data_IF_130801056407
#
_entry.id   IF_130801056407
#
_cell.length_a   1.000
_cell.length_b   1.000
_cell.length_c   1.000
_cell.angle_alpha   90.00
_cell.angle_beta   90.00
_cell.angle_gamma   90.00
#
_symmetry.space_group_name_H-M   'P 1'
#
loop_
_entity.id
_entity.type
_entity.pdbx_description
1 polymer ?
2 polymer ?
3 polymer ?
4 water ?
#
# COMPACT_ATOMS: atom_id res chain seq x y z
N UNK A 1 -4.54 27.90 25.03
CA UNK A 1 -4.41 26.64 25.81
C UNK A 1 -2.95 26.27 26.05
N UNK A 2 -2.72 25.03 26.48
CA UNK A 2 -1.36 24.58 26.74
C UNK A 2 -0.53 24.41 25.48
N UNK A 3 0.69 23.93 25.65
CA UNK A 3 1.61 23.72 24.53
C UNK A 3 1.05 22.70 23.54
N UNK A 4 1.06 23.07 22.27
CA UNK A 4 0.57 22.22 21.19
C UNK A 4 1.78 21.81 20.34
N UNK A 5 1.99 20.51 20.15
CA UNK A 5 3.15 20.03 19.39
C UNK A 5 2.92 19.71 17.92
N UNK A 6 1.80 19.07 17.59
CA UNK A 6 1.50 18.74 16.20
C UNK A 6 2.50 17.76 15.56
N UNK A 7 2.80 16.66 16.25
CA UNK A 7 3.74 15.68 15.72
C UNK A 7 3.06 14.50 15.04
N UNK A 8 1.73 14.42 15.13
CA UNK A 8 1.01 13.33 14.50
C UNK A 8 -0.21 13.82 13.73
N UNK A 9 -0.55 13.13 12.66
CA UNK A 9 -1.69 13.49 11.84
C UNK A 9 -3.00 13.51 12.62
N UNK A 10 -3.86 14.46 12.28
CA UNK A 10 -5.17 14.56 12.91
C UNK A 10 -5.99 13.39 12.37
N UNK A 11 -6.28 12.41 13.22
CA UNK A 11 -7.05 11.26 12.79
C UNK A 11 -8.41 11.17 13.44
N UNK A 12 -8.89 12.30 13.96
CA UNK A 12 -10.20 12.33 14.61
C UNK A 12 -11.27 13.03 13.80
N UNK A 13 -11.14 13.02 12.48
CA UNK A 13 -12.16 13.62 11.62
C UNK A 13 -13.35 12.67 11.74
N UNK A 14 -14.55 13.11 11.30
CA UNK A 14 -15.75 12.26 11.37
C UNK A 14 -15.54 10.88 10.78
N UNK A 15 -14.77 10.80 9.69
CA UNK A 15 -14.50 9.53 9.01
C UNK A 15 -13.00 9.27 8.91
N UNK A 16 -12.61 8.01 9.07
CA UNK A 16 -11.20 7.64 8.94
C UNK A 16 -10.82 7.80 7.48
N UNK A 17 -11.76 7.52 6.59
CA UNK A 17 -11.50 7.65 5.17
C UNK A 17 -11.81 6.38 4.37
N UNK A 18 -11.51 6.43 3.08
CA UNK A 18 -11.75 5.28 2.21
C UNK A 18 -10.58 4.31 2.18
N UNK A 19 -10.89 3.05 1.93
CA UNK A 19 -9.89 2.00 1.79
C UNK A 19 -10.32 1.28 0.54
N UNK A 20 -9.73 1.68 -0.59
CA UNK A 20 -10.06 1.07 -1.87
C UNK A 20 -9.19 -0.14 -2.14
N UNK A 21 -9.80 -1.30 -2.28
CA UNK A 21 -9.06 -2.52 -2.54
C UNK A 21 -9.26 -2.98 -3.99
N UNK A 22 -8.17 -3.05 -4.74
CA UNK A 22 -8.26 -3.51 -6.14
C UNK A 22 -7.68 -4.92 -6.16
N UNK A 23 -8.57 -5.89 -6.29
CA UNK A 23 -8.22 -7.30 -6.29
C UNK A 23 -8.27 -7.91 -7.67
N UNK A 24 -7.11 -8.05 -8.31
CA UNK A 24 -7.05 -8.64 -9.64
C UNK A 24 -6.58 -10.10 -9.57
N UNK A 25 -7.51 -11.01 -9.83
CA UNK A 25 -7.23 -12.45 -9.77
C UNK A 25 -7.17 -13.10 -11.16
N UNK A 26 -8.12 -12.74 -12.01
CA UNK A 26 -8.20 -13.29 -13.35
C UNK A 26 -7.80 -12.27 -14.41
N UNK A 27 -6.90 -12.68 -15.31
CA UNK A 27 -6.42 -11.78 -16.35
C UNK A 27 -6.84 -12.26 -17.74
N UNK A 28 -7.00 -11.32 -18.66
CA UNK A 28 -7.38 -11.66 -20.02
C UNK A 28 -6.35 -12.57 -20.65
N UNK A 29 -6.83 -13.65 -21.28
CA UNK A 29 -5.98 -14.62 -21.94
C UNK A 29 -5.00 -13.94 -22.89
N UNK A 30 -5.48 -12.89 -23.55
CA UNK A 30 -4.66 -12.15 -24.50
C UNK A 30 -3.37 -11.58 -23.90
N UNK A 31 -3.35 -11.41 -22.57
CA UNK A 31 -2.17 -10.87 -21.90
C UNK A 31 -1.15 -11.97 -21.61
N UNK A 32 -1.63 -13.21 -21.54
CA UNK A 32 -0.75 -14.32 -21.24
C UNK A 32 -0.44 -14.45 -19.77
N UNK A 33 -1.09 -13.63 -18.95
CA UNK A 33 -0.88 -13.68 -17.50
C UNK A 33 -1.73 -14.78 -16.89
N UNK A 34 -1.24 -15.37 -15.80
CA UNK A 34 -1.96 -16.44 -15.13
C UNK A 34 -2.76 -15.87 -13.97
N UNK A 35 -3.68 -16.65 -13.43
CA UNK A 35 -4.50 -16.20 -12.31
C UNK A 35 -3.67 -16.15 -11.02
N UNK A 36 -4.10 -15.30 -10.10
CA UNK A 36 -3.40 -15.15 -8.83
C UNK A 36 -4.12 -15.87 -7.70
N UNK A 37 -3.92 -17.18 -7.65
CA UNK A 37 -4.55 -18.01 -6.62
C UNK A 37 -4.23 -17.51 -5.22
N UNK A 38 -5.26 -17.47 -4.38
CA UNK A 38 -5.09 -17.01 -3.01
C UNK A 38 -5.28 -15.53 -2.78
N UNK A 39 -5.43 -14.75 -3.85
CA UNK A 39 -5.61 -13.30 -3.68
C UNK A 39 -6.94 -12.95 -3.00
N UNK A 40 -7.96 -13.78 -3.20
CA UNK A 40 -9.26 -13.51 -2.57
C UNK A 40 -9.14 -13.56 -1.06
N UNK A 41 -8.21 -14.37 -0.56
CA UNK A 41 -7.99 -14.49 0.87
C UNK A 41 -7.39 -13.17 1.37
N UNK A 42 -6.49 -12.59 0.58
CA UNK A 42 -5.87 -11.30 0.94
C UNK A 42 -6.94 -10.21 0.95
N UNK A 43 -7.75 -10.16 -0.10
CA UNK A 43 -8.80 -9.15 -0.22
C UNK A 43 -9.77 -9.20 0.96
N UNK A 44 -10.18 -10.41 1.34
CA UNK A 44 -11.10 -10.57 2.47
C UNK A 44 -10.44 -10.20 3.79
N UNK A 45 -9.16 -10.55 3.94
CA UNK A 45 -8.42 -10.26 5.15
C UNK A 45 -8.31 -8.73 5.32
N UNK A 46 -8.04 -8.05 4.21
CA UNK A 46 -7.90 -6.60 4.21
C UNK A 46 -9.21 -5.91 4.57
N UNK A 47 -10.30 -6.35 3.96
CA UNK A 47 -11.61 -5.78 4.23
C UNK A 47 -11.95 -5.84 5.72
N UNK A 48 -11.74 -7.01 6.33
CA UNK A 48 -12.03 -7.17 7.75
C UNK A 48 -11.10 -6.33 8.61
N UNK A 49 -9.82 -6.33 8.28
CA UNK A 49 -8.82 -5.57 9.03
C UNK A 49 -9.10 -4.07 9.04
N UNK A 50 -9.30 -3.50 7.86
CA UNK A 50 -9.55 -2.06 7.77
C UNK A 50 -10.97 -1.70 8.21
N UNK A 51 -11.86 -2.69 8.23
CA UNK A 51 -13.23 -2.47 8.69
C UNK A 51 -13.15 -2.16 10.18
N UNK A 52 -12.34 -2.92 10.90
CA UNK A 52 -12.18 -2.73 12.34
C UNK A 52 -11.39 -1.47 12.68
N UNK A 53 -10.80 -0.84 11.67
CA UNK A 53 -10.05 0.40 11.88
C UNK A 53 -10.96 1.56 11.51
N UNK A 54 -12.22 1.20 11.20
CA UNK A 54 -13.26 2.16 10.85
C UNK A 54 -13.15 2.82 9.47
N UNK A 55 -12.48 2.15 8.53
CA UNK A 55 -12.35 2.68 7.18
C UNK A 55 -13.54 2.28 6.34
N UNK A 56 -13.88 3.12 5.37
CA UNK A 56 -14.98 2.83 4.46
C UNK A 56 -14.32 1.97 3.38
N UNK A 57 -14.45 0.65 3.49
CA UNK A 57 -13.83 -0.25 2.52
C UNK A 57 -14.67 -0.49 1.28
N UNK A 58 -14.06 -0.30 0.12
CA UNK A 58 -14.73 -0.53 -1.16
C UNK A 58 -13.84 -1.48 -1.94
N UNK A 59 -14.39 -2.63 -2.31
CA UNK A 59 -13.62 -3.61 -3.06
C UNK A 59 -13.99 -3.65 -4.53
N UNK A 60 -13.01 -3.94 -5.37
CA UNK A 60 -13.20 -4.06 -6.81
C UNK A 60 -12.40 -5.26 -7.28
N UNK A 61 -13.01 -6.12 -8.10
CA UNK A 61 -12.32 -7.30 -8.61
C UNK A 61 -12.09 -7.27 -10.11
N UNK A 62 -10.94 -7.82 -10.51
CA UNK A 62 -10.59 -7.92 -11.93
C UNK A 62 -10.90 -6.67 -12.76
N UNK A 63 -10.14 -5.61 -12.53
CA UNK A 63 -10.34 -4.36 -13.27
C UNK A 63 -9.33 -4.21 -14.40
N UNK A 64 -9.78 -3.70 -15.53
CA UNK A 64 -8.88 -3.48 -16.66
C UNK A 64 -8.06 -2.24 -16.32
N UNK A 65 -7.04 -1.96 -17.12
CA UNK A 65 -6.20 -0.80 -16.88
C UNK A 65 -7.05 0.48 -16.96
N UNK A 66 -8.03 0.50 -17.86
CA UNK A 66 -8.90 1.67 -17.99
C UNK A 66 -9.77 1.88 -16.75
N UNK A 67 -10.34 0.79 -16.25
CA UNK A 67 -11.19 0.86 -15.06
C UNK A 67 -10.42 1.27 -13.82
N UNK A 68 -9.16 0.84 -13.72
CA UNK A 68 -8.34 1.21 -12.57
C UNK A 68 -8.14 2.72 -12.57
N UNK A 69 -7.77 3.27 -13.72
CA UNK A 69 -7.57 4.70 -13.85
C UNK A 69 -8.86 5.47 -13.60
N UNK A 70 -9.97 4.98 -14.14
CA UNK A 70 -11.26 5.65 -13.95
C UNK A 70 -11.67 5.62 -12.47
N UNK A 71 -11.49 4.47 -11.84
CA UNK A 71 -11.84 4.32 -10.42
C UNK A 71 -11.05 5.32 -9.57
N UNK A 72 -9.74 5.36 -9.77
CA UNK A 72 -8.88 6.26 -9.01
C UNK A 72 -9.22 7.72 -9.27
N UNK A 73 -9.46 8.06 -10.53
CA UNK A 73 -9.81 9.43 -10.89
C UNK A 73 -11.10 9.81 -10.17
N UNK A 74 -12.12 8.95 -10.27
CA UNK A 74 -13.41 9.21 -9.63
C UNK A 74 -13.27 9.41 -8.11
N UNK A 75 -12.54 8.50 -7.47
CA UNK A 75 -12.34 8.57 -6.03
C UNK A 75 -11.59 9.84 -5.61
N UNK A 76 -10.60 10.26 -6.40
CA UNK A 76 -9.83 11.45 -6.08
C UNK A 76 -10.68 12.71 -6.23
N UNK A 77 -11.76 12.60 -6.99
CA UNK A 77 -12.65 13.74 -7.22
C UNK A 77 -13.75 13.85 -6.18
N UNK A 78 -13.79 12.90 -5.26
CA UNK A 78 -14.78 12.92 -4.19
C UNK A 78 -14.34 13.97 -3.17
N UNK A 79 -15.27 14.39 -2.32
CA UNK A 79 -14.96 15.36 -1.29
C UNK A 79 -14.51 14.60 -0.04
N UNK A 80 -13.21 14.66 0.23
CA UNK A 80 -12.64 13.96 1.38
C UNK A 80 -12.52 14.88 2.60
N UNK A 81 -13.22 16.00 2.57
CA UNK A 81 -13.18 16.98 3.66
C UNK A 81 -13.37 16.42 5.07
N UNK A 82 -14.32 15.51 5.24
CA UNK A 82 -14.60 14.93 6.55
C UNK A 82 -13.84 13.64 6.82
N UNK A 83 -12.87 13.32 5.97
CA UNK A 83 -12.10 12.09 6.12
C UNK A 83 -10.67 12.37 6.58
N UNK A 84 -10.19 11.57 7.53
CA UNK A 84 -8.84 11.75 8.08
C UNK A 84 -7.69 11.33 7.16
N UNK A 85 -7.94 10.34 6.31
CA UNK A 85 -6.90 9.85 5.43
C UNK A 85 -7.46 9.11 4.22
N UNK A 86 -6.56 8.52 3.44
CA UNK A 86 -6.96 7.74 2.26
C UNK A 86 -6.06 6.52 2.13
N UNK A 87 -6.68 5.36 1.86
CA UNK A 87 -5.92 4.13 1.71
C UNK A 87 -6.33 3.40 0.44
N UNK A 88 -5.33 2.89 -0.28
CA UNK A 88 -5.57 2.14 -1.50
C UNK A 88 -4.67 0.92 -1.50
N UNK A 89 -5.26 -0.26 -1.62
CA UNK A 89 -4.48 -1.50 -1.65
C UNK A 89 -4.57 -2.09 -3.05
N UNK A 90 -3.42 -2.37 -3.63
CA UNK A 90 -3.34 -2.94 -4.97
C UNK A 90 -2.80 -4.37 -4.92
N UNK A 91 -3.59 -5.31 -5.42
CA UNK A 91 -3.23 -6.73 -5.42
C UNK A 91 -3.23 -7.21 -6.89
N UNK A 92 -2.05 -7.45 -7.45
CA UNK A 92 -1.98 -7.89 -8.84
C UNK A 92 -0.56 -8.25 -9.23
N UNK A 93 -0.37 -8.58 -10.50
CA UNK A 93 0.96 -8.88 -11.02
C UNK A 93 1.57 -7.49 -11.16
N UNK A 94 2.89 -7.42 -11.20
CA UNK A 94 3.51 -6.11 -11.36
C UNK A 94 4.98 -6.18 -11.72
N UNK A 95 5.55 -5.01 -11.94
CA UNK A 95 6.97 -4.84 -12.26
C UNK A 95 7.32 -3.52 -11.58
N UNK A 96 8.60 -3.16 -11.55
CA UNK A 96 8.98 -1.92 -10.89
C UNK A 96 8.16 -0.75 -11.43
N UNK A 97 7.49 -0.03 -10.52
CA UNK A 97 6.68 1.12 -10.89
C UNK A 97 5.44 0.83 -11.70
N UNK A 98 5.07 -0.44 -11.79
CA UNK A 98 3.91 -0.84 -12.58
C UNK A 98 2.99 -1.82 -11.87
N UNK A 99 1.69 -1.68 -12.13
CA UNK A 99 0.67 -2.57 -11.56
C UNK A 99 -0.16 -3.00 -12.76
N UNK A 100 -0.44 -4.29 -12.87
CA UNK A 100 -1.20 -4.78 -14.01
C UNK A 100 -2.72 -4.82 -13.87
N UNK A 101 -3.39 -4.23 -14.86
CA UNK A 101 -4.84 -4.29 -14.89
C UNK A 101 -5.06 -5.64 -15.55
N UNK A 102 -6.31 -6.04 -15.78
CA UNK A 102 -6.57 -7.33 -16.39
C UNK A 102 -6.19 -7.41 -17.88
N UNK A 103 -5.98 -6.26 -18.50
CA UNK A 103 -5.66 -6.23 -19.92
C UNK A 103 -4.38 -5.44 -20.23
N UNK A 104 -3.59 -5.14 -19.20
CA UNK A 104 -2.38 -4.39 -19.43
C UNK A 104 -1.86 -3.66 -18.21
N UNK A 105 -0.65 -3.09 -18.29
CA UNK A 105 -0.04 -2.36 -17.18
C UNK A 105 -0.57 -0.96 -16.95
N UNK A 106 -0.41 -0.48 -15.72
CA UNK A 106 -0.81 0.85 -15.32
C UNK A 106 0.36 1.40 -14.50
N UNK A 107 0.87 2.56 -14.89
CA UNK A 107 1.97 3.17 -14.16
C UNK A 107 1.48 3.58 -12.78
N UNK A 108 2.17 3.15 -11.74
CA UNK A 108 1.77 3.51 -10.38
C UNK A 108 1.69 5.02 -10.26
N UNK A 109 2.60 5.71 -10.93
CA UNK A 109 2.64 7.17 -10.89
C UNK A 109 1.32 7.77 -11.37
N UNK A 110 0.73 7.19 -12.41
CA UNK A 110 -0.52 7.71 -12.94
C UNK A 110 -1.64 7.59 -11.91
N UNK A 111 -1.62 6.51 -11.13
CA UNK A 111 -2.62 6.28 -10.10
C UNK A 111 -2.45 7.26 -8.94
N UNK A 112 -1.21 7.42 -8.47
CA UNK A 112 -0.94 8.31 -7.34
C UNK A 112 -1.03 9.81 -7.64
N UNK A 113 -0.79 10.20 -8.89
CA UNK A 113 -0.85 11.62 -9.25
C UNK A 113 -2.22 12.24 -8.98
N UNK A 114 -3.26 11.43 -9.11
CA UNK A 114 -4.62 11.93 -8.88
C UNK A 114 -4.75 12.46 -7.45
N UNK A 115 -3.91 11.94 -6.56
CA UNK A 115 -3.95 12.34 -5.16
C UNK A 115 -2.86 13.32 -4.73
N UNK A 116 -2.15 13.90 -5.70
CA UNK A 116 -1.11 14.87 -5.38
C UNK A 116 -1.70 16.00 -4.54
N UNK A 117 -0.87 16.60 -3.70
CA UNK A 117 -1.32 17.68 -2.83
C UNK A 117 -2.07 18.78 -3.55
N UNK A 118 -1.74 19.01 -4.82
CA UNK A 118 -2.40 20.07 -5.59
C UNK A 118 -3.57 19.59 -6.44
N UNK A 119 -3.74 18.29 -6.60
CA UNK A 119 -4.83 17.77 -7.42
C UNK A 119 -6.04 17.25 -6.66
N UNK A 120 -5.84 16.95 -5.38
CA UNK A 120 -6.93 16.50 -4.51
C UNK A 120 -6.82 17.32 -3.23
N UNK A 121 -7.39 18.52 -3.26
CA UNK A 121 -7.30 19.44 -2.13
C UNK A 121 -7.90 18.97 -0.82
N UNK A 122 -8.94 18.14 -0.86
CA UNK A 122 -9.55 17.67 0.38
C UNK A 122 -8.69 16.62 1.08
N UNK A 123 -7.56 16.26 0.48
CA UNK A 123 -6.65 15.31 1.11
C UNK A 123 -5.30 15.98 1.37
N UNK A 124 -5.17 17.24 0.97
CA UNK A 124 -3.93 17.98 1.18
C UNK A 124 -3.60 17.99 2.66
N UNK A 125 -2.38 17.60 3.00
CA UNK A 125 -1.98 17.59 4.41
C UNK A 125 -2.41 16.33 5.16
N UNK A 126 -3.09 15.43 4.46
CA UNK A 126 -3.56 14.19 5.08
C UNK A 126 -2.79 13.00 4.50
N UNK A 127 -2.60 11.95 5.31
CA UNK A 127 -1.87 10.76 4.84
C UNK A 127 -2.58 9.95 3.76
N UNK A 128 -1.85 9.69 2.68
CA UNK A 128 -2.36 8.94 1.54
C UNK A 128 -1.51 7.67 1.46
N UNK A 129 -2.10 6.55 1.84
CA UNK A 129 -1.38 5.29 1.90
C UNK A 129 -1.66 4.32 0.76
N UNK A 130 -0.60 3.87 0.10
CA UNK A 130 -0.73 2.92 -0.99
C UNK A 130 0.01 1.64 -0.60
N UNK A 131 -0.75 0.55 -0.46
CA UNK A 131 -0.22 -0.76 -0.10
C UNK A 131 -0.18 -1.58 -1.38
N UNK A 132 1.02 -1.98 -1.79
CA UNK A 132 1.17 -2.71 -3.05
C UNK A 132 1.74 -4.12 -2.95
N UNK A 133 0.88 -5.11 -3.27
CA UNK A 133 1.30 -6.50 -3.30
C UNK A 133 1.49 -6.81 -4.78
N UNK A 134 2.75 -6.80 -5.23
CA UNK A 134 3.09 -7.07 -6.62
C UNK A 134 4.60 -7.11 -6.79
N UNK A 135 5.06 -7.79 -7.84
CA UNK A 135 6.49 -7.87 -8.10
C UNK A 135 7.01 -6.49 -8.47
N UNK A 136 8.31 -6.28 -8.25
CA UNK A 136 8.96 -5.02 -8.58
C UNK A 136 10.20 -5.37 -9.40
N UNK A 137 10.19 -6.57 -9.98
CA UNK A 137 11.32 -7.03 -10.77
C UNK A 137 11.35 -8.54 -10.80
N UNK A 138 12.47 -9.11 -11.24
CA UNK A 138 12.61 -10.56 -11.30
C UNK A 138 13.77 -11.11 -10.48
N UNK A 139 14.23 -10.34 -9.50
CA UNK A 139 15.33 -10.80 -8.67
C UNK A 139 14.83 -11.71 -7.55
N UNK A 140 15.66 -12.65 -7.13
CA UNK A 140 15.31 -13.60 -6.07
C UNK A 140 16.34 -13.47 -4.95
N UNK A 141 15.86 -13.50 -3.71
CA UNK A 141 16.71 -13.38 -2.55
C UNK A 141 17.02 -14.79 -2.00
N UNK A 142 18.29 -15.19 -2.11
CA UNK A 142 18.70 -16.52 -1.65
C UNK A 142 18.75 -16.57 -0.12
N UNK A 143 18.69 -15.39 0.49
CA UNK A 143 18.72 -15.29 1.95
C UNK A 143 20.04 -15.75 2.55
N UNK A 144 20.18 -15.58 3.85
CA UNK A 144 21.39 -16.02 4.55
C UNK A 144 21.05 -16.58 5.93
N UNK A 145 21.75 -17.66 6.28
CA UNK A 145 21.57 -18.36 7.55
C UNK A 145 21.89 -17.48 8.75
N UNK A 146 20.96 -17.46 9.72
CA UNK A 146 21.15 -16.67 10.93
C UNK A 146 21.64 -17.53 12.09
N UNK A 147 21.70 -17.02 13.23
N UNK B 1 20.43 34.18 11.25
CA UNK B 1 20.58 33.55 9.91
C UNK B 1 19.47 33.99 8.96
N UNK B 2 19.80 34.05 7.67
CA UNK B 2 18.84 34.44 6.65
C UNK B 2 19.31 33.89 5.30
N UNK B 3 18.37 33.61 4.41
CA UNK B 3 18.73 33.08 3.12
C UNK B 3 17.63 33.22 2.10
N UNK B 4 17.92 32.81 0.87
CA UNK B 4 16.96 32.91 -0.23
C UNK B 4 15.95 31.77 -0.31
N UNK B 5 16.20 30.67 0.39
CA UNK B 5 15.30 29.52 0.32
C UNK B 5 14.57 29.08 1.59
N UNK B 6 14.26 30.00 2.49
CA UNK B 6 13.56 29.61 3.70
C UNK B 6 12.60 30.69 4.20
N UNK B 7 11.74 30.29 5.14
CA UNK B 7 10.77 31.19 5.76
C UNK B 7 9.97 32.01 4.74
N UNK B 8 9.31 31.31 3.82
CA UNK B 8 8.48 31.96 2.80
C UNK B 8 7.23 32.55 3.44
N UNK B 9 6.79 33.71 2.95
CA UNK B 9 5.61 34.35 3.48
C UNK B 9 4.38 33.46 3.27
N UNK B 10 4.24 32.95 2.05
CA UNK B 10 3.14 32.06 1.71
C UNK B 10 3.61 30.62 1.95
N UNK B 11 3.00 29.96 2.92
CA UNK B 11 3.38 28.59 3.26
C UNK B 11 2.89 27.55 2.25
N UNK B 12 3.81 26.73 1.76
CA UNK B 12 3.48 25.67 0.81
C UNK B 12 4.15 24.37 1.24
N UNK B 13 3.63 23.25 0.74
CA UNK B 13 4.22 21.95 1.00
C UNK B 13 4.36 21.26 -0.35
N UNK B 14 5.26 20.27 -0.45
CA UNK B 14 5.47 19.55 -1.71
C UNK B 14 4.19 18.83 -2.12
N UNK B 15 3.93 18.76 -3.42
CA UNK B 15 2.72 18.09 -3.89
C UNK B 15 2.90 16.58 -3.69
N UNK B 16 4.15 16.16 -3.50
CA UNK B 16 4.48 14.75 -3.29
C UNK B 16 4.53 14.41 -1.81
N UNK B 17 4.28 15.40 -0.96
CA UNK B 17 4.33 15.16 0.48
C UNK B 17 3.10 14.40 0.97
N UNK B 18 3.25 13.75 2.11
CA UNK B 18 2.19 12.99 2.77
C UNK B 18 1.73 11.70 2.10
N UNK B 19 2.65 11.05 1.39
CA UNK B 19 2.38 9.78 0.73
C UNK B 19 3.20 8.71 1.45
N UNK B 20 2.63 7.52 1.58
CA UNK B 20 3.32 6.39 2.20
C UNK B 20 3.08 5.21 1.28
N UNK B 21 4.17 4.56 0.83
CA UNK B 21 4.06 3.40 -0.02
C UNK B 21 4.55 2.19 0.74
N UNK B 22 3.66 1.23 0.99
CA UNK B 22 4.05 0.03 1.70
C UNK B 22 4.17 -1.07 0.67
N UNK B 23 5.40 -1.29 0.20
CA UNK B 23 5.67 -2.31 -0.81
C UNK B 23 5.90 -3.67 -0.16
N UNK B 24 5.40 -4.71 -0.81
CA UNK B 24 5.53 -6.07 -0.32
C UNK B 24 6.95 -6.61 -0.45
N UNK B 25 7.73 -6.01 -1.35
CA UNK B 25 9.07 -6.50 -1.59
C UNK B 25 10.06 -5.41 -1.94
N UNK B 26 11.34 -5.74 -1.87
CA UNK B 26 12.41 -4.79 -2.17
C UNK B 26 12.44 -4.42 -3.66
N UNK B 27 12.98 -3.23 -3.98
CA UNK B 27 13.05 -2.81 -5.39
C UNK B 27 13.75 -3.87 -6.25
N UNK B 28 13.16 -4.17 -7.41
CA UNK B 28 13.76 -5.13 -8.33
C UNK B 28 13.52 -6.60 -8.05
N UNK B 29 12.80 -6.93 -6.97
CA UNK B 29 12.55 -8.32 -6.60
C UNK B 29 11.13 -8.84 -6.82
N UNK B 30 11.02 -10.17 -6.91
CA UNK B 30 9.72 -10.82 -7.06
C UNK B 30 9.03 -10.68 -5.70
N UNK B 31 7.73 -10.88 -5.68
CA UNK B 31 6.96 -10.83 -4.45
C UNK B 31 6.27 -12.19 -4.38
N UNK B 32 6.29 -12.82 -3.21
CA UNK B 32 5.70 -14.14 -3.05
C UNK B 32 4.27 -14.22 -2.51
N UNK B 33 3.54 -15.21 -3.03
CA UNK B 33 2.16 -15.43 -2.66
C UNK B 33 1.88 -16.93 -2.51
N UNK B 34 1.27 -17.32 -1.39
CA UNK B 34 0.93 -18.72 -1.17
C UNK B 34 -0.44 -18.94 -1.83
N UNK B 35 -0.49 -19.84 -2.79
CA UNK B 35 -1.72 -20.11 -3.53
C UNK B 35 -2.93 -20.41 -2.66
N UNK B 36 -2.71 -20.72 -1.39
CA UNK B 36 -3.82 -21.03 -0.50
C UNK B 36 -4.06 -20.02 0.61
N UNK B 37 -2.98 -19.58 1.27
CA UNK B 37 -3.10 -18.63 2.38
C UNK B 37 -2.97 -17.15 2.00
N UNK B 38 -2.67 -16.87 0.75
CA UNK B 38 -2.52 -15.47 0.34
C UNK B 38 -1.07 -15.05 0.33
N UNK B 39 -0.81 -13.78 0.00
CA UNK B 39 0.56 -13.28 -0.05
C UNK B 39 1.18 -13.16 1.33
N UNK B 40 2.49 -13.37 1.40
CA UNK B 40 3.21 -13.27 2.67
C UNK B 40 3.01 -11.88 3.27
N UNK B 41 3.14 -10.87 2.43
CA UNK B 41 3.02 -9.49 2.87
C UNK B 41 1.66 -9.11 3.45
N UNK B 42 0.59 -9.36 2.69
CA UNK B 42 -0.75 -9.03 3.17
C UNK B 42 -1.13 -9.83 4.41
N UNK B 43 -0.75 -11.11 4.46
CA UNK B 43 -1.05 -11.94 5.64
C UNK B 43 -0.43 -11.25 6.85
N UNK B 44 0.85 -10.92 6.72
CA UNK B 44 1.61 -10.29 7.79
C UNK B 44 1.10 -8.89 8.14
N UNK B 45 0.75 -8.11 7.12
CA UNK B 45 0.26 -6.76 7.36
C UNK B 45 -1.03 -6.80 8.18
N UNK B 46 -1.97 -7.62 7.76
CA UNK B 46 -3.24 -7.72 8.48
C UNK B 46 -3.03 -8.20 9.92
N UNK B 47 -2.17 -9.19 10.10
CA UNK B 47 -1.90 -9.72 11.44
C UNK B 47 -1.32 -8.65 12.35
N UNK B 48 -0.37 -7.86 11.84
CA UNK B 48 0.25 -6.82 12.65
C UNK B 48 -0.70 -5.65 12.92
N UNK B 49 -1.59 -5.34 11.98
CA UNK B 49 -2.55 -4.27 12.18
C UNK B 49 -3.57 -4.68 13.23
N UNK B 50 -4.06 -5.91 13.13
CA UNK B 50 -5.04 -6.38 14.11
C UNK B 50 -4.43 -6.41 15.51
N UNK B 51 -3.15 -6.74 15.60
CA UNK B 51 -2.48 -6.82 16.89
C UNK B 51 -1.89 -5.52 17.44
N UNK B 52 -1.49 -4.60 16.56
CA UNK B 52 -0.86 -3.36 17.01
C UNK B 52 -1.47 -2.01 16.61
N UNK B 53 -2.50 -2.01 15.79
CA UNK B 53 -3.09 -0.74 15.34
C UNK B 53 -3.54 0.17 16.48
N UNK B 54 -3.95 -0.40 17.61
CA UNK B 54 -4.38 0.43 18.73
C UNK B 54 -3.27 0.64 19.74
N UNK B 55 -2.04 0.30 19.36
CA UNK B 55 -0.91 0.41 20.28
C UNK B 55 0.36 1.06 19.73
N UNK B 56 0.61 0.93 18.43
CA UNK B 56 1.83 1.47 17.84
C UNK B 56 1.65 2.43 16.67
N UNK B 57 2.65 3.29 16.47
CA UNK B 57 2.64 4.24 15.37
C UNK B 57 2.78 3.39 14.11
N UNK B 58 2.20 3.83 13.01
CA UNK B 58 2.21 3.08 11.74
C UNK B 58 3.57 2.58 11.26
N UNK B 59 4.60 3.42 11.32
CA UNK B 59 5.91 2.99 10.86
C UNK B 59 6.43 1.82 11.70
N UNK B 60 6.14 1.84 13.00
CA UNK B 60 6.60 0.77 13.86
C UNK B 60 5.80 -0.51 13.60
N UNK B 61 4.55 -0.34 13.16
CA UNK B 61 3.72 -1.49 12.82
C UNK B 61 4.31 -2.12 11.57
N UNK B 62 4.58 -1.29 10.57
CA UNK B 62 5.15 -1.78 9.32
C UNK B 62 6.52 -2.42 9.51
N UNK B 63 7.25 -1.98 10.53
CA UNK B 63 8.57 -2.55 10.80
C UNK B 63 8.37 -3.97 11.33
N UNK B 64 7.31 -4.18 12.11
CA UNK B 64 6.99 -5.51 12.62
C UNK B 64 6.65 -6.41 11.42
N UNK B 65 5.97 -5.83 10.43
CA UNK B 65 5.61 -6.59 9.22
C UNK B 65 6.88 -7.02 8.50
N UNK B 66 7.82 -6.09 8.37
CA UNK B 66 9.10 -6.40 7.73
C UNK B 66 9.76 -7.61 8.40
N UNK B 67 9.83 -7.60 9.72
CA UNK B 67 10.46 -8.70 10.44
C UNK B 67 9.72 -10.02 10.31
N UNK B 68 8.39 -9.97 10.38
CA UNK B 68 7.58 -11.18 10.26
C UNK B 68 7.81 -11.86 8.91
N UNK B 69 7.74 -11.09 7.83
CA UNK B 69 7.94 -11.62 6.50
C UNK B 69 9.36 -12.15 6.30
N UNK B 70 10.35 -11.35 6.70
CA UNK B 70 11.75 -11.72 6.55
C UNK B 70 12.17 -12.96 7.32
N UNK B 71 11.61 -13.15 8.52
CA UNK B 71 12.00 -14.28 9.34
C UNK B 71 11.15 -15.55 9.19
N UNK B 72 9.84 -15.39 9.11
CA UNK B 72 8.93 -16.52 9.03
C UNK B 72 8.67 -17.19 7.69
N UNK B 73 8.93 -16.49 6.58
CA UNK B 73 8.65 -17.06 5.27
C UNK B 73 9.84 -17.42 4.38
N UNK B 74 9.69 -18.51 3.66
CA UNK B 74 10.70 -18.99 2.71
C UNK B 74 9.93 -19.77 1.64
N UNK B 75 10.22 -19.50 0.38
CA UNK B 75 9.50 -20.17 -0.70
C UNK B 75 9.77 -21.66 -0.82
N UNK B 76 8.80 -22.34 -1.41
CA UNK B 76 8.89 -23.77 -1.68
C UNK B 76 8.49 -23.93 -3.14
N UNK B 77 9.35 -24.56 -3.93
CA UNK B 77 9.05 -24.76 -5.33
C UNK B 77 9.71 -26.00 -5.89
N UNK B 78 9.00 -26.68 -6.77
CA UNK B 78 9.54 -27.88 -7.40
C UNK B 78 10.65 -27.44 -8.36
N UNK B 79 10.62 -26.16 -8.72
CA UNK B 79 11.62 -25.58 -9.61
C UNK B 79 12.73 -25.00 -8.74
N UNK B 80 13.90 -25.62 -8.76
CA UNK B 80 15.02 -25.17 -7.93
C UNK B 80 15.30 -23.68 -8.05
N UNK B 81 15.06 -23.10 -9.24
CA UNK B 81 15.30 -21.69 -9.44
C UNK B 81 14.51 -20.82 -8.48
N UNK B 82 13.27 -21.23 -8.19
CA UNK B 82 12.40 -20.47 -7.31
C UNK B 82 12.24 -21.04 -5.90
N UNK B 83 13.05 -22.04 -5.56
CA UNK B 83 12.95 -22.66 -4.24
C UNK B 83 13.83 -22.07 -3.14
N UNK B 84 13.32 -22.08 -1.91
CA UNK B 84 14.04 -21.57 -0.75
C UNK B 84 14.45 -20.11 -0.84
N UNK B 85 13.58 -19.28 -1.41
CA UNK B 85 13.88 -17.86 -1.55
C UNK B 85 13.26 -17.06 -0.40
N UNK B 86 13.81 -15.87 -0.16
CA UNK B 86 13.35 -15.01 0.92
C UNK B 86 12.77 -13.70 0.39
N UNK B 87 12.12 -12.95 1.28
CA UNK B 87 11.51 -11.69 0.91
C UNK B 87 11.56 -10.67 2.04
N UNK B 88 11.76 -9.41 1.70
CA UNK B 88 11.79 -8.34 2.69
C UNK B 88 10.95 -7.16 2.18
N UNK B 89 9.84 -6.85 2.87
CA UNK B 89 8.96 -5.74 2.46
C UNK B 89 9.74 -4.43 2.42
N UNK B 90 9.20 -3.42 1.74
CA UNK B 90 9.91 -2.15 1.61
C UNK B 90 9.01 -0.95 1.93
N UNK B 91 9.28 -0.30 3.05
CA UNK B 91 8.52 0.86 3.49
C UNK B 91 9.09 2.14 2.87
N UNK B 92 8.26 2.87 2.13
CA UNK B 92 8.72 4.12 1.51
C UNK B 92 7.85 5.26 2.04
N UNK B 93 8.40 6.04 2.96
CA UNK B 93 7.64 7.12 3.57
C UNK B 93 8.01 8.54 3.20
N UNK B 94 6.99 9.28 2.75
CA UNK B 94 7.16 10.67 2.44
C UNK B 94 6.14 11.42 3.32
N UNK B 95 5.80 10.78 4.43
CA UNK B 95 4.87 11.35 5.40
C UNK B 95 5.63 12.45 6.15
N UNK B 96 4.89 13.38 6.75
CA UNK B 96 5.52 14.48 7.48
C UNK B 96 5.16 14.46 8.95
N UNK B 97 4.35 13.48 9.36
CA UNK B 97 3.95 13.36 10.75
C UNK B 97 3.79 11.89 11.10
N UNK B 98 3.68 11.61 12.40
CA UNK B 98 3.48 10.26 12.87
C UNK B 98 2.01 9.93 12.63
N UNK B 99 1.72 8.66 12.40
CA UNK B 99 0.35 8.24 12.11
C UNK B 99 -0.11 7.13 13.04
N UNK B 100 -1.16 7.42 13.81
CA UNK B 100 -1.76 6.46 14.73
C UNK B 100 -3.21 6.30 14.28
N UNK B 101 -3.66 5.06 14.14
CA UNK B 101 -5.02 4.81 13.69
C UNK B 101 -6.04 5.14 14.76
N UNK B 102 -5.58 5.27 15.99
CA UNK B 102 -6.47 5.58 17.11
C UNK B 102 -6.20 7.01 17.57
N UNK B 103 -7.10 7.55 18.38
CA UNK B 103 -6.93 8.90 18.92
C UNK B 103 -7.44 8.96 20.35
N UNK C 2 3.83 -21.94 -3.72
CA UNK C 2 4.06 -20.51 -3.86
C UNK C 2 4.12 -20.06 -5.32
N UNK C 3 3.69 -18.83 -5.55
CA UNK C 3 3.70 -18.23 -6.89
C UNK C 3 4.27 -16.83 -6.71
N UNK C 4 4.82 -16.26 -7.79
CA UNK C 4 5.39 -14.91 -7.72
C UNK C 4 4.51 -13.89 -8.41
N UNK C 5 4.29 -12.68 -7.91
C UNK C 5 4.23 -10.56 -9.18
#
# INVERSE_FOLDING_TARGET
SGISLDNSYKMDYPEMGLCIIINNKNFHKSTGMTSRSGTDVDAANLRETFRNLKYEVRNKNDLTREEIVELMRDVSKEDHSKRSSFVCVLLSHGEEGIIFGTNGPVDLKKITNFFRGDRCRSLTGKPKLFIIQACRGTELDCGIETD
ASGVDDDMACHKIPVEADFLYAYSTAPGYYSWRNSKDGSWFIQSLCAMLKQYADKLEFMHILTRVNRKVATEFESFSFDATFHAKKQIPCIVSMLTKELYFYH
XDEVX
#
